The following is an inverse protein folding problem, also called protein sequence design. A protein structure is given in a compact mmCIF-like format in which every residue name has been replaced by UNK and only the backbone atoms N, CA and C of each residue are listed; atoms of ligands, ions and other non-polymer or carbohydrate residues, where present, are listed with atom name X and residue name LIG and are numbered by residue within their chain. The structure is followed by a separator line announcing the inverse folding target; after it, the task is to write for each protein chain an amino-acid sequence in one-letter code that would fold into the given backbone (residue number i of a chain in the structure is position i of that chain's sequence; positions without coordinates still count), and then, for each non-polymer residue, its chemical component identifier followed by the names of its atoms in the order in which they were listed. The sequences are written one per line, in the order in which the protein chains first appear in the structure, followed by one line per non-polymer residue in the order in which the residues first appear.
data_IF_545703807354
#
_entry.id   IF_545703807354
#
_cell.length_a   1.000
_cell.length_b   1.000
_cell.length_c   1.000
_cell.angle_alpha   90.00
_cell.angle_beta   90.00
_cell.angle_gamma   90.00
#
_symmetry.space_group_name_H-M   'P 1'
#
loop_
_entity.id
_entity.type
_entity.pdbx_description
1 polymer ?
#
# COMPACT_ATOMS: atom_id res chain seq x y z
N UNK A 1 16.18 12.54 -1.22
CA UNK A 1 14.98 13.03 -2.70
C UNK A 1 13.68 12.35 -1.54
N UNK A 2 13.65 12.91 -0.64
CA UNK A 2 12.04 13.03 -0.15
C UNK A 2 10.81 13.40 -0.87
N UNK A 3 9.80 12.33 -1.01
CA UNK A 3 8.45 12.34 -2.19
C UNK A 3 8.93 11.83 -3.25
N UNK A 4 9.12 10.64 -3.76
CA UNK A 4 8.60 10.24 -4.99
C UNK A 4 6.79 10.00 -4.92
N UNK A 5 6.03 11.28 -4.35
CA UNK A 5 4.55 11.17 -4.61
C UNK A 5 4.08 10.73 -5.98
N UNK A 6 4.73 10.12 -6.99
CA UNK A 6 4.49 9.01 -7.90
C UNK A 6 4.35 8.03 -7.97
N UNK A 7 4.88 7.64 -6.55
CA UNK A 7 5.37 6.00 -6.62
C UNK A 7 3.36 5.46 -5.42
N UNK A 8 2.75 4.82 -6.33
CA UNK A 8 1.60 4.10 -5.62
C UNK A 8 1.82 3.26 -4.36
N UNK A 9 2.11 3.73 -3.24
CA UNK A 9 2.18 3.10 -1.78
C UNK A 9 1.18 2.88 -1.35
N UNK A 10 0.46 2.10 -1.02
CA UNK A 10 -0.66 1.58 -0.18
C UNK A 10 0.80 1.50 1.20
N UNK A 11 -0.36 2.28 2.00
CA UNK A 11 -0.26 1.46 3.58
C UNK A 11 -1.63 0.81 4.29
N UNK A 12 -1.51 0.40 4.77
CA UNK A 12 -2.06 -0.69 5.76
C UNK A 12 -2.07 -0.95 6.85
N UNK A 13 -3.03 -0.83 7.71
CA UNK A 13 -3.01 -0.97 9.46
C UNK A 13 -4.03 -1.64 9.82
N UNK A 14 -3.66 -2.78 10.35
CA UNK A 14 -4.41 -4.07 11.08
C UNK A 14 -4.12 -4.35 12.89
N UNK A 15 -5.22 -4.10 13.24
CA UNK A 15 -4.97 -5.18 14.64
C UNK A 15 -5.00 -6.63 14.88
N UNK A 16 -4.96 -7.66 15.38
CA UNK A 16 -5.04 -8.59 15.65
C UNK A 16 -5.56 -8.86 17.20
N UNK A 17 -6.80 -9.46 17.83
CA UNK A 17 -6.97 -9.21 18.63
C UNK A 17 -6.80 -11.03 19.39
N UNK A 18 -5.98 -11.23 20.01
CA UNK A 18 -5.44 -12.54 20.69
C UNK A 18 -5.90 -13.08 21.77
N UNK A 19 -5.33 -14.18 22.01
CA UNK A 19 -5.94 -14.67 23.33
C UNK A 19 -5.37 -14.18 24.69
N UNK A 20 -4.09 -13.53 24.25
CA UNK A 20 -2.82 -13.05 24.77
C UNK A 20 -2.51 -11.15 24.57
N UNK A 21 -3.10 -10.89 24.21
CA UNK A 21 -3.02 -9.31 23.88
C UNK A 21 -3.52 -9.21 22.03
N UNK A 22 -3.45 -7.78 21.86
CA UNK A 22 -3.41 -6.80 20.67
C UNK A 22 -2.19 -7.01 19.92
N UNK A 23 -2.28 -8.03 19.11
CA UNK A 23 -1.12 -7.95 17.56
C UNK A 23 -1.21 -6.63 16.99
N UNK A 24 -0.10 -5.48 16.67
CA UNK A 24 -0.18 -4.82 15.29
C UNK A 24 0.46 -5.35 14.25
N UNK A 25 -0.22 -5.26 12.94
CA UNK A 25 0.30 -5.37 11.62
C UNK A 25 0.09 -4.07 10.62
N UNK A 26 1.54 -3.79 10.39
CA UNK A 26 1.67 -2.15 9.75
C UNK A 26 2.34 -3.03 8.43
N UNK A 27 1.75 -2.86 7.59
CA UNK A 27 1.97 -3.32 5.53
C UNK A 27 2.15 -1.95 5.02
N UNK A 28 3.09 -2.07 4.30
CA UNK A 28 3.79 -1.04 3.12
C UNK A 28 3.67 -1.97 1.98
N UNK A 29 2.76 -1.99 0.71
CA UNK A 29 2.70 -2.11 -0.53
C UNK A 29 2.96 -1.32 -1.38
N UNK A 30 4.23 -1.78 -2.08
CA UNK A 30 4.85 -0.82 -3.33
C UNK A 30 4.57 -1.49 -4.36
N UNK A 31 3.39 -0.97 -4.95
CA UNK A 31 2.57 -1.00 -6.51
C UNK A 31 3.40 -0.73 -7.51
N UNK A 32 4.71 -0.15 -7.85
CA UNK A 32 5.62 0.95 -8.85
C UNK A 32 5.15 1.92 -9.00
N UNK A 33 5.87 2.15 -10.49
CA UNK A 33 5.27 3.52 -11.27
C UNK A 33 3.58 3.22 -11.50
N UNK A 34 2.65 4.29 -11.51
CA UNK A 34 1.32 4.46 -12.00
C UNK A 34 1.48 4.52 -13.64
N UNK A 35 2.27 3.66 -14.17
CA UNK A 35 1.97 3.69 -15.34
C UNK A 35 0.60 3.79 -15.93
N UNK A 36 0.58 5.04 -16.68
CA UNK A 36 -1.26 5.03 -17.19
C UNK A 36 -1.37 4.13 -18.07
N UNK A 37 -2.45 3.30 -18.19
CA UNK A 37 -2.89 2.19 -18.87
C UNK A 37 -3.62 2.79 -20.00
N UNK A 38 -2.59 2.68 -21.16
CA UNK A 38 -2.97 3.21 -22.49
C UNK A 38 -4.64 2.57 -22.54
N UNK A 39 -5.59 3.49 -22.36
CA UNK A 39 -6.53 3.18 -22.72
C UNK A 39 -6.85 2.42 -24.46
N UNK A 40 -6.99 1.60 -24.74
CA UNK A 40 -7.79 0.70 -25.78
C UNK A 40 -8.58 1.48 -26.10
N UNK A 41 -9.04 2.41 -26.47
CA UNK A 41 -10.39 2.49 -26.98
C UNK A 41 -10.77 1.72 -27.98
N UNK A 42 -11.32 0.39 -27.73
CA UNK A 42 -12.32 -0.46 -28.80
C UNK A 42 -13.65 0.36 -28.77
#
# INVERSE_FOLDING_TARGET
PLHTLRADIDYGFAEADTTYGKIGVKVWIYKGEVLPEAKKQG
#
